data_IF_647847224317
#
_entry.id   IF_647847224317
#
_cell.length_a   1.000
_cell.length_b   1.000
_cell.length_c   1.000
_cell.angle_alpha   90.00
_cell.angle_beta   90.00
_cell.angle_gamma   90.00
#
_symmetry.space_group_name_H-M   'P 1'
#
loop_
_entity.id
_entity.type
_entity.pdbx_description
1 polymer ?
#
# COMPACT_ATOMS: atom_id res chain seq x y z
N UNK A 1 15.43 -9.03 9.66
CA UNK A 1 14.74 -7.80 9.00
C UNK A 1 15.72 -6.05 9.08
N UNK A 2 15.89 -5.75 8.41
CA UNK A 2 16.60 -4.44 8.26
C UNK A 2 16.01 -3.11 8.61
N UNK A 3 16.22 -2.06 9.36
CA UNK A 3 15.74 -0.95 8.88
C UNK A 3 16.55 0.14 7.75
N UNK A 4 15.77 0.93 7.09
CA UNK A 4 16.66 1.69 6.04
C UNK A 4 16.81 3.22 6.59
N UNK A 5 17.41 4.16 6.30
CA UNK A 5 17.84 5.18 6.40
C UNK A 5 18.26 6.27 5.09
N UNK A 6 17.54 7.61 4.84
CA UNK A 6 17.93 8.09 3.79
C UNK A 6 19.18 8.91 3.98
N UNK A 7 19.57 9.09 5.30
CA UNK A 7 20.86 10.09 5.39
C UNK A 7 21.44 9.77 6.83
N UNK A 8 22.52 10.11 6.92
CA UNK A 8 22.99 10.04 8.36
C UNK A 8 22.63 10.69 9.34
N UNK A 9 21.47 11.24 9.77
CA UNK A 9 20.77 12.49 10.45
C UNK A 9 19.40 11.56 11.12
N UNK A 10 19.59 10.39 10.91
CA UNK A 10 18.36 9.38 11.32
C UNK A 10 16.96 9.63 10.64
N UNK A 11 17.04 9.78 9.68
CA UNK A 11 15.56 10.27 8.46
C UNK A 11 15.28 9.03 8.13
N UNK A 12 14.75 7.94 9.21
CA UNK A 12 14.40 6.60 8.47
C UNK A 12 13.28 6.39 6.98
N UNK A 13 13.18 5.57 6.44
CA UNK A 13 12.26 5.50 5.70
C UNK A 13 11.21 4.15 5.32
N UNK A 14 9.71 3.56 5.31
CA UNK A 14 9.70 2.73 4.97
C UNK A 14 9.69 1.69 3.59
N UNK A 15 10.54 2.76 2.91
CA UNK A 15 10.52 2.59 1.32
C UNK A 15 11.40 3.66 0.59
N UNK A 16 11.81 2.95 -0.46
CA UNK A 16 12.37 4.87 -1.44
C UNK A 16 12.54 3.96 -2.77
N UNK A 17 12.19 5.10 -3.95
CA UNK A 17 12.24 5.02 -4.45
C UNK A 17 12.81 5.99 -5.87
N UNK A 18 13.75 5.71 -6.65
CA UNK A 18 15.01 6.55 -7.75
C UNK A 18 14.25 6.40 -9.31
N UNK A 19 13.01 7.03 -9.48
CA UNK A 19 12.70 6.86 -11.01
C UNK A 19 13.41 7.08 -12.02
N UNK A 20 14.28 7.35 -11.62
CA UNK A 20 15.13 7.51 -13.16
C UNK A 20 16.16 6.49 -13.25
N UNK A 21 16.25 5.57 -12.42
CA UNK A 21 17.29 4.41 -12.58
C UNK A 21 16.51 3.03 -12.67
N UNK A 22 14.97 3.33 -12.19
CA UNK A 22 13.88 2.27 -12.14
C UNK A 22 13.88 1.05 -10.65
N UNK A 23 14.85 1.87 -9.72
CA UNK A 23 14.78 1.15 -8.34
C UNK A 23 13.89 1.58 -7.49
N UNK A 24 14.09 0.76 -7.18
CA UNK A 24 12.81 0.81 -5.73
C UNK A 24 13.42 -0.41 -4.52
N UNK A 25 13.51 0.29 -3.13
CA UNK A 25 13.65 -0.52 -1.97
C UNK A 25 12.52 0.08 -1.17
N UNK A 26 12.24 -1.51 -0.07
CA UNK A 26 11.76 -1.17 1.53
C UNK A 26 11.50 -1.88 1.98
N UNK A 27 11.13 -1.28 3.27
CA UNK A 27 11.93 -2.10 4.54
C UNK A 27 10.60 -3.02 5.45
N UNK A 28 10.81 -4.02 5.84
CA UNK A 28 9.41 -4.77 6.28
C UNK A 28 9.67 -4.74 8.05
N UNK A 29 11.28 -3.84 8.73
CA UNK A 29 11.35 -3.77 9.96
C UNK A 29 10.10 -2.67 10.47
N UNK A 30 9.72 -1.51 10.34
CA UNK A 30 8.69 -0.83 10.52
C UNK A 30 7.60 -1.21 10.14
N UNK A 31 7.03 -2.56 9.30
CA UNK A 31 5.64 -2.53 8.91
C UNK A 31 5.42 -3.79 10.14
N UNK A 32 6.11 -4.06 11.30
CA UNK A 32 5.69 -5.29 11.90
C UNK A 32 5.33 -4.51 12.73
N UNK A 33 3.95 -4.57 13.60
CA UNK A 33 2.93 -4.07 14.26
C UNK A 33 3.44 -3.82 15.84
N UNK A 34 4.31 -4.88 16.06
CA UNK A 34 5.24 -4.95 17.19
C UNK A 34 6.45 -3.72 17.12
N UNK A 35 6.85 -3.54 16.09
CA UNK A 35 8.43 -2.86 16.04
C UNK A 35 7.96 -1.59 16.89
N UNK A 36 9.15 -0.88 17.63
CA UNK A 36 10.41 -1.62 17.71
C UNK A 36 10.15 -2.67 18.78
N UNK A 37 10.48 -4.28 18.30
CA UNK A 37 9.98 -5.50 19.34
C UNK A 37 11.76 -5.71 19.80
N UNK A 38 11.20 -5.77 21.43
CA UNK A 38 12.27 -6.11 22.33
C UNK A 38 12.15 -7.81 22.23
N UNK A 39 13.13 -8.65 22.65
CA UNK A 39 12.72 -9.70 23.35
C UNK A 39 11.67 -10.29 23.98
N UNK A 40 11.47 -9.30 25.20
CA UNK A 40 10.56 -9.90 25.95
C UNK A 40 8.94 -9.57 25.31
N UNK A 41 8.57 -8.55 24.39
CA UNK A 41 7.54 -8.37 23.46
C UNK A 41 7.39 -9.52 22.76
N UNK A 42 8.23 -10.01 21.85
CA UNK A 42 8.17 -11.17 20.78
C UNK A 42 7.98 -12.30 21.99
N UNK A 43 8.46 -12.57 23.38
CA UNK A 43 7.97 -14.33 23.55
C UNK A 43 6.98 -13.68 24.36
N UNK A 44 5.94 -12.71 24.84
CA UNK A 44 5.02 -12.55 25.25
C UNK A 44 3.69 -12.54 24.26
N UNK A 45 3.79 -12.00 23.01
CA UNK A 45 3.07 -11.74 21.96
C UNK A 45 3.02 -13.01 20.66
N UNK A 46 2.72 -13.85 21.19
CA UNK A 46 2.65 -14.63 19.36
C UNK A 46 1.83 -14.11 18.44
N UNK A 47 2.63 -14.37 17.53
CA UNK A 47 1.82 -13.42 15.86
C UNK A 47 0.67 -14.12 15.72
N UNK A 48 -0.61 -13.07 16.44
CA UNK A 48 -1.99 -13.68 15.74
C UNK A 48 -2.28 -13.01 14.04
N UNK A 49 -3.55 -13.93 13.77
CA UNK A 49 -4.24 -13.65 12.64
C UNK A 49 -4.35 -12.24 12.36
N UNK A 50 -4.37 -11.51 13.09
CA UNK A 50 -4.98 -10.32 13.00
C UNK A 50 -3.20 -8.99 12.88
N UNK A 51 -2.50 -9.64 13.32
CA UNK A 51 -1.14 -9.01 13.60
C UNK A 51 -1.46 -9.05 11.77
N UNK A 52 -0.81 -10.53 11.58
CA UNK A 52 -0.51 -11.25 9.81
C UNK A 52 -1.08 -10.43 9.26
N UNK A 53 -2.79 -10.20 9.04
CA UNK A 53 -3.37 -9.42 8.40
C UNK A 53 -2.76 -7.77 8.11
N UNK A 54 -2.63 -7.14 9.26
CA UNK A 54 -2.02 -5.70 9.34
C UNK A 54 -0.46 -5.92 8.59
N UNK A 55 0.18 -6.86 8.81
CA UNK A 55 1.74 -7.15 8.50
C UNK A 55 1.74 -7.35 6.88
N UNK A 56 0.70 -8.17 6.47
CA UNK A 56 0.39 -7.99 4.94
C UNK A 56 -0.37 -6.75 4.14
N UNK A 57 -1.57 -6.11 5.14
CA UNK A 57 -1.44 -5.16 4.46
C UNK A 57 -0.60 -4.10 4.40
N UNK A 58 -0.03 -3.63 5.22
CA UNK A 58 1.59 -2.47 5.52
C UNK A 58 2.48 -3.42 4.23
N UNK A 59 2.54 -4.51 4.20
CA UNK A 59 3.82 -4.39 3.16
C UNK A 59 3.61 -4.17 1.89
N UNK A 60 2.41 -4.78 1.39
CA UNK A 60 1.61 -4.48 -0.22
C UNK A 60 1.27 -3.36 -0.07
N UNK A 61 1.09 -2.50 0.98
CA UNK A 61 0.79 -0.93 0.63
C UNK A 61 2.04 0.13 -0.27
N UNK A 62 3.00 -0.70 0.82
CA UNK A 62 4.10 0.26 0.56
C UNK A 62 4.58 -0.81 -0.76
N UNK A 63 4.82 -1.55 -0.79
CA UNK A 63 5.17 -2.18 -2.32
C UNK A 63 4.31 -1.69 -3.56
N UNK A 64 3.11 -1.38 -3.67
CA UNK A 64 2.49 -0.57 -4.32
C UNK A 64 3.05 0.72 -4.50
N UNK A 65 2.88 1.45 -3.10
CA UNK A 65 3.22 3.19 -3.20
C UNK A 65 4.78 3.34 -3.77
N UNK A 66 5.94 2.44 -3.97
CA UNK A 66 7.24 2.48 -4.46
C UNK A 66 6.74 2.01 -5.84
N UNK A 67 6.26 0.74 -6.04
CA UNK A 67 6.11 0.38 -7.69
C UNK A 67 5.20 1.85 -8.56
N UNK A 68 4.43 2.49 -7.83
CA UNK A 68 3.82 3.51 -8.39
C UNK A 68 4.86 4.68 -8.85
N UNK A 69 5.90 5.02 -7.38
CA UNK A 69 6.99 5.83 -8.02
C UNK A 69 7.64 5.53 -9.25
N UNK A 70 8.21 3.82 -9.89
CA UNK A 70 8.44 3.44 -10.62
C UNK A 70 7.79 3.66 -11.90
N UNK A 71 6.57 3.93 -11.90
CA UNK A 71 5.98 4.42 -13.12
C UNK A 71 5.58 5.89 -13.13
N UNK A 72 6.22 6.56 -12.41
CA UNK A 72 6.05 7.97 -12.44
C UNK A 72 5.57 8.99 -11.78
N UNK A 73 4.46 8.04 -10.59
CA UNK A 73 3.51 8.78 -10.15
C UNK A 73 4.08 9.04 -9.02
N UNK A 74 3.68 10.47 -8.63
CA UNK A 74 4.28 11.87 -7.28
C UNK A 74 3.47 11.44 -6.60
N UNK A 75 3.38 11.35 -5.08
CA UNK A 75 3.18 11.57 -3.97
C UNK A 75 1.66 12.23 -4.66
N UNK A 76 0.77 11.64 -4.17
CA UNK A 76 -1.09 12.44 -4.54
C UNK A 76 -1.20 13.37 -3.27
N UNK A 77 -1.53 14.68 -3.30
CA UNK A 77 -2.21 15.79 -2.48
C UNK A 77 -4.08 16.23 -3.07
N UNK A 78 -4.44 15.35 -4.02
CA UNK A 78 -5.60 15.98 -4.49
C UNK A 78 -6.79 14.91 -3.46
N UNK A 79 -6.04 13.62 -3.50
CA UNK A 79 -7.53 13.12 -2.42
C UNK A 79 -7.06 11.67 -1.85
N UNK A 80 -7.81 11.29 -0.91
CA UNK A 80 -6.99 10.00 -0.31
C UNK A 80 -6.64 8.72 -1.53
N UNK A 81 -5.16 8.55 -1.39
CA UNK A 81 -4.87 7.80 -2.46
C UNK A 81 -3.66 6.53 -1.61
N UNK A 82 -3.56 5.53 -2.46
CA UNK A 82 -2.53 5.09 -2.24
C UNK A 82 -1.20 5.65 -2.50
N UNK A 83 -1.16 6.78 -2.94
CA UNK A 83 0.34 7.38 -3.19
C UNK A 83 0.28 8.51 -2.33
N UNK A 84 -0.49 8.30 -1.21
CA UNK A 84 -0.26 9.83 -0.36
C UNK A 84 1.01 9.25 0.14
N UNK A 85 1.74 10.36 0.67
CA UNK A 85 3.02 10.33 1.41
C UNK A 85 2.89 10.20 3.05
N UNK A 86 3.37 9.15 4.28
CA UNK A 86 2.92 8.98 5.23
C UNK A 86 4.64 9.07 5.95
N UNK A 87 4.36 9.88 6.93
CA UNK A 87 5.48 9.83 7.97
C UNK A 87 5.46 9.49 9.26
N UNK A 88 4.52 8.65 9.32
CA UNK A 88 4.56 7.30 10.58
C UNK A 88 3.28 6.34 10.21
N UNK A 89 3.43 5.77 11.42
CA UNK A 89 2.58 4.40 11.20
C UNK A 89 0.65 4.25 11.46
N UNK A 90 0.30 5.51 11.90
CA UNK A 90 -0.83 6.14 11.73
C UNK A 90 -1.42 6.34 10.74
N UNK A 91 -0.76 7.35 9.90
CA UNK A 91 -0.59 8.04 8.69
C UNK A 91 -1.19 7.16 7.92
N UNK A 92 0.37 6.04 7.33
CA UNK A 92 0.22 4.86 6.60
C UNK A 92 -0.93 4.00 6.80
N UNK A 93 -1.71 3.70 8.04
CA UNK A 93 -2.11 2.93 8.33
C UNK A 93 -3.97 3.27 7.95
N UNK A 94 -4.24 4.80 8.10
CA UNK A 94 -5.50 5.32 7.38
C UNK A 94 -5.86 5.80 6.03
N UNK A 95 -4.33 5.30 5.23
CA UNK A 95 -4.37 5.45 3.93
C UNK A 95 -5.09 4.13 3.49
N UNK A 96 -5.49 4.14 1.90
CA UNK A 96 -6.05 3.04 0.92
C UNK A 96 -5.05 2.08 0.26
N UNK A 97 -4.93 1.39 0.30
CA UNK A 97 -4.97 0.19 -0.79
C UNK A 97 -5.40 0.37 -1.94
N UNK A 98 -5.79 1.49 -2.46
CA UNK A 98 -6.44 1.47 -4.28
C UNK A 98 -5.86 3.07 -4.36
N UNK A 99 -6.08 3.63 -5.69
CA UNK A 99 -5.34 4.59 -6.26
C UNK A 99 -6.53 5.66 -6.87
N UNK A 100 -6.54 6.66 -6.31
CA UNK A 100 -8.19 7.76 -6.61
C UNK A 100 -7.96 7.82 -8.17
N UNK A 101 -9.41 8.20 -8.48
CA UNK A 101 -9.51 8.67 -10.42
C UNK A 101 -8.20 9.25 -11.18
N UNK A 102 -7.75 10.16 -10.29
CA UNK A 102 -6.49 11.22 -10.73
C UNK A 102 -5.43 10.10 -11.22
N UNK A 103 -4.98 9.45 -9.99
CA UNK A 103 -3.41 8.58 -10.00
C UNK A 103 -3.62 7.30 -10.95
N UNK A 104 -5.11 6.83 -10.93
CA UNK A 104 -5.65 5.85 -11.86
C UNK A 104 -5.56 5.99 -13.49
N UNK A 105 -6.10 7.36 -13.47
CA UNK A 105 -6.24 7.97 -14.77
C UNK A 105 -4.68 7.87 -15.62
N UNK A 106 -3.52 8.62 -14.45
CA UNK A 106 -2.37 8.70 -14.92
C UNK A 106 -1.47 7.18 -15.30
N UNK A 107 -1.72 5.76 -13.96
CA UNK A 107 -1.60 4.90 -14.84
C UNK A 107 -2.18 3.88 -15.93
N UNK A 108 -3.23 4.55 -16.22
CA UNK A 108 -4.21 4.07 -17.03
C UNK A 108 -3.61 4.55 -18.41
N UNK A 109 -3.17 5.96 -18.55
CA UNK A 109 -2.77 6.77 -19.64
C UNK A 109 -1.26 6.10 -20.41
N UNK A 110 -0.56 5.69 -19.58
CA UNK A 110 0.63 4.45 -19.84
C UNK A 110 0.29 2.73 -20.26
N UNK A 111 -0.85 2.29 -19.71
CA UNK A 111 -0.34 1.22 -20.18
C UNK A 111 -1.68 0.85 -20.76
N UNK A 112 -2.91 1.29 -20.66
CA UNK A 112 -4.42 0.85 -21.19
C UNK A 112 -4.91 -0.22 -20.73
N UNK A 113 -4.82 -0.49 -19.46
CA UNK A 113 -5.28 -1.93 -18.89
C UNK A 113 -7.02 -1.75 -18.69
N UNK A 114 -7.70 -2.73 -19.34
CA UNK A 114 -9.17 -2.72 -18.46
C UNK A 114 -9.23 -2.79 -17.03
N UNK A 115 -9.77 -1.51 -16.79
CA UNK A 115 -10.04 -0.84 -14.92
C UNK A 115 -10.94 -2.18 -14.38
N UNK A 116 -11.89 -2.86 -14.88
CA UNK A 116 -13.00 -3.86 -14.40
C UNK A 116 -12.11 -5.18 -14.34
N UNK A 117 -10.97 -5.22 -14.89
CA UNK A 117 -10.06 -6.57 -14.66
C UNK A 117 -9.43 -6.28 -13.51
N UNK A 118 -9.21 -4.97 -13.62
CA UNK A 118 -8.28 -5.06 -12.54
C UNK A 118 -8.62 -4.68 -11.36
N UNK A 119 -9.82 -4.50 -11.11
CA UNK A 119 -10.46 -4.33 -9.77
C UNK A 119 -11.03 -5.96 -9.38
N UNK A 120 -11.89 -6.50 -10.45
CA UNK A 120 -11.84 -7.35 -9.94
C UNK A 120 -10.98 -8.60 -9.13
N UNK A 121 -9.73 -8.95 -10.14
CA UNK A 121 -8.82 -9.43 -9.60
C UNK A 121 -8.11 -8.88 -8.08
N UNK A 122 -8.54 -7.37 -8.16
CA UNK A 122 -7.71 -7.00 -6.50
C UNK A 122 -8.83 -7.07 -5.73
N UNK A 123 -9.90 -7.39 -5.71
CA UNK A 123 -10.75 -7.63 -5.29
C UNK A 123 -11.17 -9.18 -4.16
N UNK A 124 -10.65 -9.52 -5.26
CA UNK A 124 -10.45 -11.19 -4.78
C UNK A 124 -9.04 -11.67 -4.47
N UNK A 125 -7.96 -10.93 -4.77
CA UNK A 125 -6.64 -10.59 -3.63
C UNK A 125 -7.14 -10.48 -2.53
N UNK A 126 -7.56 -9.09 -2.06
CA UNK A 126 -8.15 -8.50 -0.91
C UNK A 126 -9.03 -9.85 -0.28
N UNK A 127 -10.40 -10.66 -0.85
CA UNK A 127 -10.52 -11.72 0.11
C UNK A 127 -9.84 -12.56 0.70
N UNK A 128 -8.75 -13.45 -0.45
CA UNK A 128 -7.75 -14.36 0.07
C UNK A 128 -6.83 -13.65 1.58
N UNK A 129 -6.70 -12.78 1.61
CA UNK A 129 -6.00 -12.31 2.57
C UNK A 129 -6.99 -11.18 3.58
N UNK A 130 -7.81 -11.68 3.79
CA UNK A 130 -8.94 -10.75 4.65
C UNK A 130 -8.55 -9.53 4.73
N UNK A 131 -8.74 -8.78 3.70
CA UNK A 131 -8.17 -7.18 3.93
C UNK A 131 -9.95 -6.98 3.17
N UNK A 132 -10.52 -7.04 4.08
CA UNK A 132 -12.01 -6.73 4.10
C UNK A 132 -12.71 -5.65 3.48
N UNK A 133 -11.95 -4.24 4.17
CA UNK A 133 -12.14 -3.13 3.63
C UNK A 133 -11.92 -2.89 2.12
N UNK A 134 -10.98 -3.22 1.38
CA UNK A 134 -10.26 -2.83 0.20
C UNK A 134 -11.37 -4.33 -0.39
N UNK A 135 -11.70 -5.51 -0.21
CA UNK A 135 -12.51 -5.75 -0.93
C UNK A 135 -13.84 -5.16 -0.90
N UNK A 136 -14.06 -4.96 -0.28
CA UNK A 136 -15.84 -4.51 -0.20
C UNK A 136 -15.54 -3.26 -1.13
N UNK A 137 -14.26 -2.31 -1.18
CA UNK A 137 -14.60 -1.10 -1.85
C UNK A 137 -14.13 -1.48 -3.82
N UNK A 138 -13.69 -2.38 -3.67
CA UNK A 138 -13.59 -3.16 -5.23
C UNK A 138 -14.45 -3.63 -5.40
N UNK A 139 -15.31 -4.14 -4.89
CA UNK A 139 -16.69 -4.71 -5.44
C UNK A 139 -17.39 -3.46 -5.71
N UNK A 140 -17.66 -2.82 -4.90
CA UNK A 140 -18.31 -1.51 -4.84
C UNK A 140 -18.21 -0.42 -6.13
N UNK A 141 -16.96 -0.69 -6.32
CA UNK A 141 -16.07 0.30 -7.28
C UNK A 141 -16.59 -0.02 -8.87
N UNK A 142 -16.50 -1.45 -8.99
CA UNK A 142 -16.50 -2.78 -10.17
C UNK A 142 -18.15 -2.41 -10.86
N UNK A 143 -19.03 -2.97 -9.68
CA UNK A 143 -20.71 -2.17 -9.64
C UNK A 143 -20.59 -1.25 -10.16
N UNK A 144 -20.95 0.39 -9.34
CA UNK A 144 -20.86 1.35 -10.58
C UNK A 144 -20.20 1.76 -11.42
N UNK A 145 -19.08 1.05 -11.87
CA UNK A 145 -18.57 1.12 -13.44
C UNK A 145 -19.84 -0.08 -14.44
N UNK A 146 -19.46 -0.95 -13.90
CA UNK A 146 -20.53 -1.92 -14.62
C UNK A 146 -21.66 -1.35 -14.97
N UNK A 147 -22.46 -0.96 -13.95
CA UNK A 147 -23.91 -0.59 -13.37
C UNK A 147 -24.27 0.45 -13.48
N UNK A 148 -23.67 1.66 -14.15
CA UNK A 148 -23.26 3.29 -13.60
C UNK A 148 -25.33 4.03 -13.39
N UNK A 149 -26.36 3.28 -13.80
CA UNK A 149 -27.56 3.79 -13.71
C UNK A 149 -28.54 3.18 -12.76
N UNK A 150 -28.03 2.41 -11.85
CA UNK A 150 -28.67 2.20 -10.44
C UNK A 150 -28.28 3.12 -9.44
#
# INVERSE_FOLDING_TARGET
>A
MADIYVDEVEDWVYGQARIIDGLSVYSFARLDPLYPASPQTLFLSPLTDEHRVIMIRRCVKILLHELGHLFGLKHCIYYICLMNGANNETEMDRQPLYLCPICLRKLYSTFHFNVCDVYEKFANICEKYRLEEEHKWYWKRLDCIQNPNK
#
